data_IF_534290375719
#
_entry.id   IF_534290375719
#
_cell.length_a   1.000
_cell.length_b   1.000
_cell.length_c   1.000
_cell.angle_alpha   90.00
_cell.angle_beta   90.00
_cell.angle_gamma   90.00
#
_symmetry.space_group_name_H-M   'P 1'
#
loop_
_entity.id
_entity.type
_entity.pdbx_description
1 polymer ?
#
# COMPACT_ATOMS: atom_id res chain seq x y z
N UNK A 1 17.57 14.10 -19.05
CA UNK A 1 16.88 15.64 -19.62
C UNK A 1 16.10 16.31 -18.27
N UNK A 2 16.60 17.44 -17.90
CA UNK A 2 16.32 17.67 -16.44
C UNK A 2 15.31 19.07 -16.84
N UNK A 3 13.58 18.88 -16.37
CA UNK A 3 12.60 19.96 -16.74
C UNK A 3 12.56 20.63 -15.73
N UNK A 4 13.37 21.41 -15.31
CA UNK A 4 13.11 22.34 -14.05
C UNK A 4 13.46 23.66 -14.39
N UNK A 5 13.63 24.30 -16.02
CA UNK A 5 13.91 25.72 -16.74
C UNK A 5 12.21 26.57 -16.10
N UNK A 6 12.40 27.61 -15.88
CA UNK A 6 10.76 28.31 -15.39
C UNK A 6 10.17 28.46 -17.16
N UNK A 7 10.96 28.33 -18.31
CA UNK A 7 10.85 28.33 -19.31
C UNK A 7 9.80 26.91 -19.66
N UNK A 8 9.97 25.69 -19.31
CA UNK A 8 9.45 24.74 -19.49
C UNK A 8 7.86 24.98 -19.07
N UNK A 9 7.67 25.32 -17.91
CA UNK A 9 6.45 25.67 -16.96
C UNK A 9 5.33 26.53 -17.96
N UNK A 10 5.74 27.28 -18.40
CA UNK A 10 4.72 28.41 -19.30
C UNK A 10 4.69 27.85 -20.59
N UNK A 11 5.66 26.54 -21.12
CA UNK A 11 4.87 26.53 -22.27
C UNK A 11 4.24 24.88 -21.71
N UNK A 12 4.08 24.27 -21.02
CA UNK A 12 2.93 23.06 -20.13
C UNK A 12 1.82 24.19 -19.78
N UNK A 13 2.16 24.93 -19.55
CA UNK A 13 0.73 25.80 -18.79
C UNK A 13 -0.43 26.03 -19.96
N UNK A 14 0.41 26.51 -21.40
CA UNK A 14 -0.01 27.27 -22.38
C UNK A 14 -0.48 26.21 -22.87
N UNK A 15 0.42 24.84 -23.11
CA UNK A 15 -0.63 23.51 -23.73
C UNK A 15 -1.57 23.19 -23.04
N UNK A 16 -1.69 22.99 -21.72
CA UNK A 16 -3.08 22.73 -21.00
C UNK A 16 -3.88 23.78 -21.07
N UNK A 17 -3.98 24.80 -21.05
CA UNK A 17 -5.42 25.64 -21.52
C UNK A 17 -5.64 25.54 -22.92
N UNK A 18 -5.08 25.61 -23.53
CA UNK A 18 -5.11 25.06 -25.60
C UNK A 18 -5.73 23.59 -25.47
N UNK A 19 -5.46 22.18 -24.74
CA UNK A 19 -6.15 21.43 -24.28
C UNK A 19 -7.32 21.30 -23.82
N UNK A 20 -7.85 22.42 -22.50
CA UNK A 20 -9.05 22.33 -22.21
C UNK A 20 -10.36 23.42 -22.64
N UNK A 21 -9.76 24.54 -23.72
CA UNK A 21 -10.30 24.97 -25.12
C UNK A 21 -10.88 24.17 -25.87
N UNK A 22 -10.16 23.14 -26.23
CA UNK A 22 -10.61 22.22 -27.33
C UNK A 22 -11.04 20.90 -26.60
N UNK A 23 -11.17 20.46 -24.95
CA UNK A 23 -12.30 19.74 -24.71
C UNK A 23 -13.55 19.89 -25.04
N UNK A 24 -13.77 21.34 -24.28
CA UNK A 24 -14.78 21.99 -24.50
C UNK A 24 -15.31 22.87 -25.73
N UNK A 25 -14.57 22.50 -26.83
CA UNK A 25 -15.31 22.72 -27.84
C UNK A 25 -15.90 21.83 -28.87
N UNK A 26 -15.36 20.39 -27.94
CA UNK A 26 -15.94 19.03 -28.38
C UNK A 26 -17.11 18.51 -27.31
N UNK A 27 -17.83 19.22 -26.56
CA UNK A 27 -18.67 19.12 -25.40
C UNK A 27 -18.29 17.89 -25.02
N UNK A 28 -16.64 17.46 -24.79
CA UNK A 28 -16.33 16.39 -24.03
C UNK A 28 -16.16 16.61 -22.31
N UNK A 29 -17.19 16.22 -21.79
CA UNK A 29 -17.30 16.73 -20.17
C UNK A 29 -16.34 15.56 -19.62
N UNK A 30 -15.02 16.45 -18.39
CA UNK A 30 -13.83 15.86 -17.80
C UNK A 30 -14.34 14.27 -17.73
N UNK A 31 -15.68 14.18 -17.12
CA UNK A 31 -16.11 12.75 -16.37
C UNK A 31 -15.82 11.93 -17.58
N UNK A 32 -15.88 12.19 -19.12
CA UNK A 32 -15.74 10.90 -19.93
C UNK A 32 -14.80 10.78 -20.40
N UNK A 33 -13.77 11.05 -19.87
CA UNK A 33 -12.33 11.42 -20.33
C UNK A 33 -11.56 10.22 -19.15
N UNK A 34 -11.98 10.13 -18.34
CA UNK A 34 -11.41 9.80 -17.24
C UNK A 34 -12.63 8.69 -16.59
N UNK A 35 -12.93 7.82 -17.39
CA UNK A 35 -13.61 7.00 -16.93
C UNK A 35 -12.69 5.69 -15.90
N UNK A 36 -12.84 5.63 -14.72
CA UNK A 36 -12.04 5.86 -13.37
C UNK A 36 -13.03 5.59 -11.95
N UNK A 37 -12.93 4.69 -11.29
CA UNK A 37 -13.79 4.43 -10.29
C UNK A 37 -12.93 5.71 -9.62
N UNK A 38 -13.71 6.63 -9.01
CA UNK A 38 -13.64 7.53 -8.35
C UNK A 38 -13.24 7.52 -7.11
N UNK A 39 -12.21 7.19 -6.19
CA UNK A 39 -11.63 7.31 -5.35
C UNK A 39 -11.49 8.20 -4.42
N UNK A 40 -12.55 9.13 -4.73
CA UNK A 40 -12.94 11.00 -4.02
C UNK A 40 -14.09 10.33 -3.12
N UNK A 41 -14.30 9.95 -2.21
CA UNK A 41 -15.17 9.99 -1.33
C UNK A 41 -15.66 11.61 -0.16
N UNK A 42 -14.73 12.20 -0.63
CA UNK A 42 -15.12 14.07 -0.39
C UNK A 42 -15.64 14.64 -0.99
N UNK A 43 -16.20 14.20 -2.38
CA UNK A 43 -16.39 15.10 -3.79
C UNK A 43 -17.98 15.01 -3.41
N UNK A 44 -18.49 16.41 -3.60
CA UNK A 44 -20.05 17.03 -3.42
C UNK A 44 -20.45 16.24 -4.47
N UNK A 45 -21.77 15.37 -4.11
CA UNK A 45 -22.42 14.39 -5.09
C UNK A 45 -21.86 12.95 -5.44
N UNK A 46 -20.85 12.85 -4.99
CA UNK A 46 -20.59 11.25 -5.10
C UNK A 46 -20.63 10.73 -4.01
N UNK A 47 -21.20 11.01 -2.41
CA UNK A 47 -20.79 10.33 -1.18
C UNK A 47 -21.93 9.17 -1.61
N UNK A 48 -21.65 8.07 -1.03
CA UNK A 48 -21.70 6.76 -0.95
C UNK A 48 -21.32 6.07 0.30
N UNK A 49 -22.41 5.25 0.89
CA UNK A 49 -21.60 4.57 2.24
C UNK A 49 -21.00 3.52 1.96
N UNK A 50 -20.98 2.60 0.74
CA UNK A 50 -20.59 1.33 0.65
C UNK A 50 -18.81 1.70 0.52
N UNK A 51 -18.20 2.58 -0.18
CA UNK A 51 -16.81 2.75 -0.31
C UNK A 51 -16.42 3.47 0.38
N UNK A 52 -17.07 3.92 1.81
CA UNK A 52 -16.45 4.53 2.78
C UNK A 52 -16.26 3.73 3.63
N UNK A 53 -17.15 2.67 4.48
CA UNK A 53 -17.04 1.42 5.33
C UNK A 53 -16.01 0.47 4.96
N UNK A 54 -15.50 0.52 3.86
CA UNK A 54 -14.85 -0.56 3.15
C UNK A 54 -13.59 -0.09 3.03
N UNK A 55 -12.81 1.59 2.66
CA UNK A 55 -11.98 1.85 3.08
C UNK A 55 -11.57 2.32 4.38
N UNK A 56 -12.26 3.02 4.98
CA UNK A 56 -12.15 3.27 6.28
C UNK A 56 -12.48 2.82 7.60
N UNK A 57 -13.16 1.01 7.25
CA UNK A 57 -13.64 0.47 8.03
C UNK A 57 -12.16 -0.47 8.71
N UNK A 58 -11.82 -1.09 8.11
CA UNK A 58 -10.77 -1.75 7.98
C UNK A 58 -9.90 -0.73 9.48
N UNK A 59 -9.19 0.33 8.98
CA UNK A 59 -8.58 1.66 9.48
C UNK A 59 -9.10 1.36 11.10
N UNK A 60 -10.26 1.60 11.26
CA UNK A 60 -11.32 1.97 12.37
C UNK A 60 -10.77 0.69 13.44
N UNK A 61 -11.30 -0.62 12.73
CA UNK A 61 -11.31 -1.70 13.35
C UNK A 61 -9.93 -2.27 14.16
N UNK A 62 -8.70 -1.81 13.27
CA UNK A 62 -7.53 -2.28 13.62
C UNK A 62 -7.08 -1.35 14.65
N UNK A 63 -7.41 0.10 14.67
CA UNK A 63 -7.36 0.95 16.06
C UNK A 63 -8.18 0.94 16.75
N UNK A 64 -9.51 0.44 17.01
CA UNK A 64 -10.57 0.07 18.05
C UNK A 64 -9.65 -1.39 18.45
N UNK A 65 -9.35 -2.37 18.01
CA UNK A 65 -9.04 -3.49 18.35
C UNK A 65 -7.42 -3.10 18.93
N UNK A 66 -6.40 -2.13 19.00
CA UNK A 66 -5.23 -2.15 19.31
C UNK A 66 -5.56 -1.00 20.87
N UNK A 67 -6.36 -0.27 20.30
CA UNK A 67 -6.71 1.01 21.50
C UNK A 67 -7.37 0.20 22.65
N UNK A 68 -8.32 -0.76 22.11
CA UNK A 68 -9.42 -1.80 23.32
C UNK A 68 -8.48 -2.34 23.95
N UNK A 69 -7.52 -3.09 23.42
CA UNK A 69 -6.65 -3.77 24.38
C UNK A 69 -5.69 -3.11 24.92
N UNK A 70 -4.88 -2.11 24.77
CA UNK A 70 -4.22 -1.21 25.24
C UNK A 70 -5.07 -0.28 26.44
N UNK A 71 -6.14 -0.38 26.17
CA UNK A 71 -7.23 0.58 27.57
C UNK A 71 -7.52 -0.57 28.69
N UNK A 72 -7.66 -2.10 28.06
CA UNK A 72 -8.24 -3.40 28.98
C UNK A 72 -7.11 -3.29 29.73
N UNK A 73 -5.89 -4.00 28.96
CA UNK A 73 -4.69 -3.94 29.68
C UNK A 73 -3.37 -2.62 30.51
N UNK A 74 -4.05 -1.64 29.70
CA UNK A 74 -3.24 -0.50 30.62
C UNK A 74 -1.87 -0.15 30.43
N UNK A 75 -1.41 -1.01 28.59
CA UNK A 75 0.15 -1.22 28.80
C UNK A 75 1.13 -0.08 28.59
N UNK A 76 1.85 0.50 29.00
CA UNK A 76 2.70 1.84 29.23
C UNK A 76 3.05 1.78 27.65
N UNK A 77 3.02 3.49 27.44
CA UNK A 77 3.33 3.72 26.17
C UNK A 77 5.44 3.74 26.13
N UNK A 78 6.04 3.02 25.78
CA UNK A 78 7.22 2.82 25.64
C UNK A 78 8.22 3.79 24.04
N UNK A 79 8.60 4.99 24.50
CA UNK A 79 9.90 5.71 23.73
C UNK A 79 10.32 4.73 23.11
N UNK A 80 10.22 5.54 21.50
CA UNK A 80 10.91 4.39 20.56
C UNK A 80 12.47 4.72 21.18
N UNK A 81 13.01 5.63 21.18
CA UNK A 81 14.64 5.53 21.67
C UNK A 81 15.04 4.42 23.17
N UNK A 82 13.88 3.97 24.07
CA UNK A 82 13.82 2.69 25.04
C UNK A 82 13.66 1.84 24.04
N UNK A 83 12.93 1.30 23.56
CA UNK A 83 12.98 0.35 23.22
C UNK A 83 13.96 -0.17 21.93
N UNK A 84 14.38 -0.95 22.55
CA UNK A 84 14.99 -2.16 21.34
C UNK A 84 14.91 -2.72 20.61
N UNK A 85 15.11 -2.74 19.01
CA UNK A 85 13.97 -3.14 18.07
C UNK A 85 15.74 -4.34 17.23
N UNK A 86 16.64 -3.89 18.08
CA UNK A 86 18.08 -4.86 17.73
C UNK A 86 18.53 -6.17 18.32
N UNK A 87 18.36 -6.04 18.95
CA UNK A 87 19.13 -7.00 20.21
C UNK A 87 18.68 -8.42 19.71
N UNK A 88 17.12 -8.43 19.32
CA UNK A 88 16.76 -10.00 18.68
C UNK A 88 16.47 -10.26 17.29
N UNK A 89 17.45 -8.91 16.67
CA UNK A 89 17.82 -9.10 15.22
C UNK A 89 18.70 -10.38 15.02
N UNK A 90 19.86 -11.16 16.17
CA UNK A 90 20.26 -12.70 15.92
C UNK A 90 19.55 -13.47 15.70
N UNK A 91 18.61 -13.46 16.49
CA UNK A 91 17.70 -14.63 16.65
C UNK A 91 17.06 -14.74 15.13
N UNK A 92 16.39 -13.78 14.66
CA UNK A 92 15.56 -13.68 13.38
C UNK A 92 17.18 -14.20 12.22
N UNK A 93 17.76 -13.71 12.30
CA UNK A 93 18.97 -14.38 11.58
C UNK A 93 19.19 -15.86 11.65
N UNK A 94 19.35 -16.04 12.33
CA UNK A 94 19.54 -17.89 13.12
C UNK A 94 18.37 -18.41 13.03
N UNK A 95 16.95 -17.86 12.93
CA UNK A 95 15.66 -18.85 12.37
C UNK A 95 15.73 -18.60 10.49
N UNK A 96 16.15 -17.72 10.05
CA UNK A 96 16.21 -17.64 9.21
C UNK A 96 17.18 -18.53 8.21
N UNK A 97 18.47 -18.96 8.50
CA UNK A 97 19.23 -19.36 8.56
C UNK A 97 18.88 -20.96 8.75
N UNK A 98 18.21 -21.32 9.09
CA UNK A 98 17.68 -22.74 9.92
C UNK A 98 16.66 -23.21 9.24
N UNK A 99 15.39 -22.04 8.58
CA UNK A 99 14.39 -22.68 7.82
C UNK A 99 15.29 -22.29 5.92
N UNK A 100 16.18 -21.73 5.97
CA UNK A 100 16.49 -21.61 4.94
C UNK A 100 17.76 -22.92 4.53
N UNK A 101 18.40 -23.18 5.19
CA UNK A 101 18.95 -24.77 4.78
C UNK A 101 17.76 -26.03 5.18
N UNK A 102 16.56 -26.04 5.82
CA UNK A 102 15.59 -27.06 5.43
C UNK A 102 14.70 -26.99 4.00
N UNK A 103 15.03 -25.06 3.54
CA UNK A 103 14.55 -25.48 2.13
C UNK A 103 15.19 -25.68 1.13
N UNK A 104 16.59 -25.75 1.10
CA UNK A 104 18.05 -26.06 0.03
C UNK A 104 17.89 -27.69 0.60
N UNK A 105 17.78 -27.94 1.39
CA UNK A 105 17.46 -29.88 1.87
C UNK A 105 16.03 -30.78 1.26
N UNK A 106 14.91 -29.47 1.28
CA UNK A 106 13.76 -30.21 0.83
C UNK A 106 14.43 -30.62 -1.29
N UNK A 107 14.12 -31.98 -1.27
CA UNK A 107 14.18 -32.43 -3.04
C UNK A 107 12.80 -31.23 -3.61
N UNK A 108 13.87 -30.40 -4.27
CA UNK A 108 12.90 -29.66 -4.77
C UNK A 108 11.66 -30.25 -6.45
N UNK A 109 12.11 -31.52 -6.66
CA UNK A 109 11.52 -31.86 -7.65
C UNK A 109 10.99 -33.38 -7.19
N UNK A 110 9.70 -33.66 -8.08
CA UNK A 110 8.28 -33.75 -7.59
C UNK A 110 8.91 -35.38 -7.60
N UNK A 111 9.78 -36.03 -8.54
CA UNK A 111 10.21 -37.13 -8.55
C UNK A 111 11.43 -37.72 -6.89
N UNK A 112 11.81 -36.84 -7.00
CA UNK A 112 12.98 -37.19 -5.05
C UNK A 112 11.89 -37.55 -3.97
N UNK A 113 10.88 -36.25 -4.27
CA UNK A 113 9.60 -36.60 -3.45
C UNK A 113 8.69 -38.21 -3.06
N UNK A 114 9.29 -38.81 -4.11
CA UNK A 114 8.44 -40.18 -4.58
C UNK A 114 9.12 -40.91 -4.10
N UNK A 115 10.51 -41.27 -4.70
CA UNK A 115 11.42 -42.03 -4.22
C UNK A 115 11.90 -41.85 -2.39
N UNK A 116 11.98 -40.59 -2.24
CA UNK A 116 11.98 -40.74 -0.50
C UNK A 116 10.79 -41.30 0.26
N UNK A 117 9.32 -41.83 -0.48
CA UNK A 117 8.71 -42.20 0.28
C UNK A 117 8.70 -43.82 0.30
N UNK A 118 9.12 -44.06 -0.68
CA UNK A 118 9.07 -45.93 -0.86
C UNK A 118 10.33 -46.10 -0.58
N UNK A 119 11.38 -45.44 -0.02
CA UNK A 119 12.47 -46.09 0.55
C UNK A 119 12.77 -45.67 1.57
#
# INVERSE_FOLDING_TARGET
>A
MRLTSPSNWTVMAITRIRFNDAMKAQDIERETFLPGPRICVFLSGNWSTAPFIFNYGIVALAGSIGLGWKLFKKTQFHRASEVDLVSHLYFFDVLTEHYRHEREAAPQNLKDKILAKIF
#
